data_IF_269424561743
#
_entry.id   IF_269424561743
#
_cell.length_a   1.000
_cell.length_b   1.000
_cell.length_c   1.000
_cell.angle_alpha   90.00
_cell.angle_beta   90.00
_cell.angle_gamma   90.00
#
_symmetry.space_group_name_H-M   'P 1'
#
loop_
_entity.id
_entity.type
_entity.pdbx_description
1 polymer ?
#
# COMPACT_ATOMS: atom_id res chain seq x y z
N UNK A 1 -39.11 0.51 -2.97
CA UNK A 1 -38.23 2.38 -3.34
C UNK A 1 -36.95 1.92 -3.48
N UNK A 2 -36.67 1.84 -5.20
CA UNK A 2 -35.23 1.52 -6.06
C UNK A 2 -34.33 2.84 -5.37
N UNK A 3 -33.47 2.27 -4.79
CA UNK A 3 -32.37 3.21 -4.27
C UNK A 3 -31.48 3.36 -5.82
N UNK A 4 -31.80 4.24 -6.78
CA UNK A 4 -30.67 4.56 -7.59
C UNK A 4 -29.26 4.44 -7.49
N UNK A 5 -28.80 3.47 -7.47
CA UNK A 5 -27.37 3.41 -7.26
C UNK A 5 -26.88 4.54 -8.36
N UNK A 6 -26.55 5.46 -7.74
CA UNK A 6 -25.58 6.86 -8.47
C UNK A 6 -24.61 6.01 -8.72
N UNK A 7 -24.36 5.95 -9.99
CA UNK A 7 -23.00 5.34 -10.67
C UNK A 7 -22.12 6.20 -10.32
N UNK A 8 -21.00 5.50 -10.00
CA UNK A 8 -19.79 6.53 -9.42
C UNK A 8 -18.93 6.45 -10.22
N UNK A 9 -18.86 8.17 -10.71
CA UNK A 9 -18.14 8.44 -12.18
C UNK A 9 -16.46 8.59 -11.55
N UNK A 10 -15.55 8.01 -12.77
CA UNK A 10 -14.34 8.42 -11.94
C UNK A 10 -13.84 9.48 -13.16
N UNK A 11 -14.50 10.82 -12.81
CA UNK A 11 -13.66 11.92 -13.63
C UNK A 11 -12.75 12.93 -13.44
N UNK A 12 -11.51 12.09 -12.34
CA UNK A 12 -10.04 12.38 -12.21
C UNK A 12 -9.29 11.37 -13.20
N UNK A 13 -9.69 10.54 -14.04
CA UNK A 13 -9.18 9.68 -14.75
C UNK A 13 -9.33 10.18 -16.00
N UNK A 14 -8.49 10.31 -17.25
CA UNK A 14 -8.61 10.45 -18.15
C UNK A 14 -8.83 8.96 -19.52
N UNK A 15 -9.25 8.76 -19.70
CA UNK A 15 -9.20 7.01 -20.27
C UNK A 15 -8.31 7.29 -21.39
N UNK A 16 -7.77 5.90 -21.41
CA UNK A 16 -6.84 5.93 -22.83
C UNK A 16 -7.37 5.43 -23.68
N UNK A 17 -6.98 5.75 -24.92
CA UNK A 17 -7.25 4.95 -26.50
C UNK A 17 -6.81 3.19 -26.70
N UNK A 18 -5.82 3.57 -25.96
CA UNK A 18 -4.62 2.05 -26.33
C UNK A 18 -3.81 1.95 -24.68
N UNK A 19 -3.23 0.83 -24.96
CA UNK A 19 -2.61 0.16 -23.93
C UNK A 19 -1.31 0.87 -24.02
N UNK A 20 -0.93 1.70 -24.33
CA UNK A 20 0.63 2.33 -24.57
C UNK A 20 1.03 2.94 -22.95
N UNK A 21 2.29 2.27 -22.81
CA UNK A 21 2.66 2.72 -20.85
C UNK A 21 2.86 4.03 -20.76
N UNK A 22 2.87 5.14 -21.40
CA UNK A 22 2.69 6.39 -21.76
C UNK A 22 1.54 7.18 -21.09
N UNK A 23 0.04 6.33 -22.09
CA UNK A 23 -0.85 6.77 -21.52
C UNK A 23 -1.49 6.52 -20.33
N UNK A 24 -1.42 5.09 -20.29
CA UNK A 24 -1.72 4.42 -18.81
C UNK A 24 -0.57 5.18 -17.55
N UNK A 25 0.61 5.11 -17.42
CA UNK A 25 1.31 5.85 -16.69
C UNK A 25 1.18 7.42 -16.12
N UNK A 26 0.40 8.24 -17.19
CA UNK A 26 -0.43 9.33 -17.13
C UNK A 26 -1.88 9.45 -16.23
N UNK A 27 -2.20 8.92 -16.91
CA UNK A 27 -3.67 8.44 -16.37
C UNK A 27 -3.45 8.04 -14.44
N UNK A 28 -2.47 7.15 -14.84
CA UNK A 28 -2.01 6.68 -13.08
C UNK A 28 -1.78 8.28 -12.14
N UNK A 29 -0.88 8.80 -12.82
CA UNK A 29 -0.37 9.73 -12.26
C UNK A 29 -1.56 10.84 -11.75
N UNK A 30 -2.59 10.62 -12.82
CA UNK A 30 -3.56 11.99 -12.37
C UNK A 30 -4.45 11.54 -11.29
N UNK A 31 -4.74 9.93 -11.32
CA UNK A 31 -5.47 9.59 -10.63
C UNK A 31 -5.17 9.27 -8.83
N UNK A 32 -3.98 9.76 -8.62
CA UNK A 32 -3.27 9.12 -7.46
C UNK A 32 -3.75 10.45 -6.58
N UNK A 33 -3.31 11.92 -6.92
CA UNK A 33 -3.78 12.76 -6.21
C UNK A 33 -4.96 12.69 -5.56
N UNK A 34 -6.17 12.40 -6.41
CA UNK A 34 -7.25 11.98 -6.26
C UNK A 34 -7.93 10.77 -5.11
N UNK A 35 -7.23 9.64 -5.79
CA UNK A 35 -7.42 8.32 -5.07
C UNK A 35 -7.42 8.16 -3.57
N UNK A 36 -5.74 8.60 -2.74
CA UNK A 36 -5.28 8.75 -1.94
C UNK A 36 -6.50 9.78 -0.72
N UNK A 37 -6.75 10.30 -1.50
CA UNK A 37 -8.26 11.36 -0.52
C UNK A 37 -9.50 10.39 0.22
N UNK A 38 -9.65 9.49 -0.28
CA UNK A 38 -10.41 7.90 -0.05
C UNK A 38 -11.49 8.43 -1.17
N UNK A 39 -12.03 7.48 -1.11
CA UNK A 39 -13.65 7.30 -1.69
C UNK A 39 -14.70 6.90 -0.63
N UNK A 40 -15.00 7.87 0.21
CA UNK A 40 -16.34 7.30 0.86
C UNK A 40 -17.32 6.61 0.43
N UNK A 41 -17.89 6.90 -0.66
CA UNK A 41 -18.98 6.30 -0.97
C UNK A 41 -18.82 4.84 -1.79
N UNK A 42 -17.65 4.23 -1.84
CA UNK A 42 -17.35 3.05 -2.16
C UNK A 42 -16.55 2.47 -1.03
N UNK A 43 -16.70 3.14 0.76
CA UNK A 43 -15.97 2.43 1.72
C UNK A 43 -14.63 2.44 1.37
N UNK A 44 -13.98 3.74 0.76
CA UNK A 44 -12.58 3.75 0.75
C UNK A 44 -11.89 4.70 1.56
N UNK A 45 -11.38 4.16 2.64
CA UNK A 45 -10.89 5.31 3.20
C UNK A 45 -9.93 6.54 2.75
N UNK A 46 -9.28 7.50 3.87
CA UNK A 46 -8.06 8.36 2.93
C UNK A 46 -6.74 7.45 3.22
N UNK A 47 -6.02 7.23 2.24
CA UNK A 47 -5.18 6.50 2.00
C UNK A 47 -3.67 7.46 2.63
N UNK A 48 -3.80 9.03 2.41
CA UNK A 48 -3.03 9.67 2.58
C UNK A 48 -3.44 11.33 3.42
N UNK A 49 -3.14 10.83 4.88
CA UNK A 49 -2.70 9.72 5.57
C UNK A 49 -3.64 8.66 5.87
N UNK A 50 -3.09 7.90 5.98
CA UNK A 50 -3.85 6.17 5.64
C UNK A 50 -3.47 6.19 7.56
N UNK A 51 -4.85 5.53 8.28
CA UNK A 51 -5.03 5.75 9.70
C UNK A 51 -5.10 4.31 10.08
N UNK A 52 -4.52 3.25 11.08
CA UNK A 52 -4.33 2.34 11.52
C UNK A 52 -4.40 2.16 13.00
N UNK A 53 -5.42 1.94 13.53
CA UNK A 53 -6.12 1.79 14.87
C UNK A 53 -5.15 0.61 15.74
N UNK A 54 -5.05 -0.23 15.16
CA UNK A 54 -4.79 -1.01 15.53
C UNK A 54 -4.00 -2.14 14.78
N UNK A 55 -2.58 -2.80 14.81
CA UNK A 55 -1.55 -3.81 13.74
C UNK A 55 -1.02 -4.56 15.15
N UNK A 56 -1.27 -5.86 15.20
CA UNK A 56 -0.63 -6.90 15.49
C UNK A 56 0.36 -7.36 15.00
N UNK A 57 1.58 -7.54 15.21
CA UNK A 57 3.03 -7.76 14.24
C UNK A 57 3.88 -9.05 15.28
N UNK A 58 3.85 -9.68 14.71
CA UNK A 58 4.21 -11.26 14.49
C UNK A 58 5.85 -11.62 14.11
N UNK A 59 6.52 -11.05 15.05
CA UNK A 59 8.47 -11.17 14.91
C UNK A 59 9.21 -11.94 15.26
N UNK A 60 9.70 -12.93 15.13
CA UNK A 60 11.06 -13.78 15.56
C UNK A 60 11.21 -13.11 17.03
N UNK A 61 10.86 -14.10 18.35
CA UNK A 61 10.75 -13.74 19.62
C UNK A 61 9.86 -12.96 20.42
N UNK A 62 9.62 -11.73 19.12
CA UNK A 62 8.84 -10.20 20.03
C UNK A 62 7.38 -10.61 18.93
N UNK A 63 6.74 -10.16 20.17
CA UNK A 63 5.31 -9.72 19.60
C UNK A 63 5.59 -8.03 19.77
N UNK A 64 4.82 -7.57 18.53
CA UNK A 64 4.35 -6.02 18.54
C UNK A 64 3.57 -5.64 18.72
N UNK A 65 2.58 -4.40 19.50
CA UNK A 65 1.40 -3.94 18.65
C UNK A 65 1.87 -2.81 17.97
N UNK A 66 1.82 -2.26 16.92
CA UNK A 66 1.14 -1.16 16.51
C UNK A 66 -0.34 -0.46 16.68
N UNK A 67 -0.19 0.89 17.28
CA UNK A 67 -1.52 1.60 17.45
C UNK A 67 -1.69 2.63 17.09
N UNK A 68 -2.90 3.50 16.84
CA UNK A 68 -3.04 4.71 16.31
C UNK A 68 -1.99 4.75 15.39
N UNK A 69 -2.02 4.50 14.49
CA UNK A 69 -0.52 3.98 13.18
C UNK A 69 -1.55 5.84 12.32
N UNK A 70 -0.44 6.61 11.44
CA UNK A 70 -0.37 6.90 10.48
C UNK A 70 0.58 6.76 9.78
N UNK A 71 -0.08 6.36 8.23
CA UNK A 71 0.89 6.25 7.30
C UNK A 71 0.89 7.62 6.34
N UNK A 72 1.96 7.98 5.55
CA UNK A 72 2.03 9.41 4.77
C UNK A 72 3.08 9.15 3.46
N UNK A 73 2.93 9.83 2.81
CA UNK A 73 3.53 9.83 1.28
C UNK A 73 3.02 8.96 -0.17
N UNK A 74 2.26 8.23 0.40
CA UNK A 74 1.52 7.70 -0.76
C UNK A 74 1.08 8.58 -1.65
N UNK A 75 0.70 9.74 -1.35
CA UNK A 75 -0.01 11.15 -2.39
C UNK A 75 1.46 11.36 -3.58
N UNK A 76 2.66 10.89 -3.02
CA UNK A 76 3.71 11.67 -4.17
C UNK A 76 4.68 10.26 -4.73
N UNK A 77 4.01 9.01 -4.50
CA UNK A 77 4.30 8.02 -5.10
C UNK A 77 4.60 8.37 -6.77
N UNK A 78 5.94 8.32 -7.19
CA UNK A 78 6.36 7.99 -8.52
C UNK A 78 5.69 6.94 -9.31
N UNK A 79 4.81 7.19 -10.32
CA UNK A 79 4.08 6.23 -10.87
C UNK A 79 5.67 5.98 -12.12
N UNK A 80 6.42 4.40 -12.13
CA UNK A 80 7.32 4.48 -12.65
C UNK A 80 7.00 3.71 -14.41
N UNK A 81 5.82 2.67 -14.13
CA UNK A 81 5.87 2.14 -15.25
C UNK A 81 4.17 1.36 -15.43
N UNK A 82 3.25 1.63 -16.05
CA UNK A 82 2.27 0.72 -16.29
C UNK A 82 1.81 -0.11 -17.37
N UNK A 83 1.72 -1.29 -17.33
CA UNK A 83 1.35 -2.07 -18.59
C UNK A 83 0.14 -2.74 -18.19
N UNK A 84 -0.65 -3.03 -19.44
CA UNK A 84 -2.16 -3.65 -19.49
C UNK A 84 -2.02 -4.90 -20.68
N UNK A 85 -1.61 -6.01 -20.10
CA UNK A 85 -1.84 -6.88 -21.06
C UNK A 85 -3.30 -7.34 -21.57
N UNK A 86 -4.25 -6.89 -21.96
CA UNK A 86 -5.67 -7.40 -21.68
C UNK A 86 -5.94 -8.66 -22.61
N UNK A 87 -5.36 -9.43 -23.37
CA UNK A 87 -5.08 -10.82 -23.76
C UNK A 87 -4.64 -11.61 -22.83
N UNK A 88 -3.33 -11.46 -22.24
CA UNK A 88 -2.95 -11.84 -21.25
C UNK A 88 -3.89 -11.90 -19.73
N UNK A 89 -4.78 -10.76 -19.75
CA UNK A 89 -5.40 -10.73 -18.31
C UNK A 89 -4.58 -10.09 -17.32
N UNK A 90 -3.46 -9.49 -17.50
CA UNK A 90 -2.18 -9.08 -16.52
C UNK A 90 -2.16 -7.40 -16.91
N UNK A 91 -2.12 -6.68 -15.50
CA UNK A 91 -1.57 -5.56 -15.01
C UNK A 91 -0.63 -5.44 -14.56
N UNK A 92 0.58 -4.63 -14.75
CA UNK A 92 2.20 -4.76 -13.96
C UNK A 92 1.65 -2.71 -13.62
N UNK A 93 2.09 -2.43 -12.20
CA UNK A 93 2.16 -1.26 -11.95
C UNK A 93 3.77 -1.16 -11.06
N UNK A 94 4.30 -0.16 -11.49
CA UNK A 94 5.60 0.06 -10.68
C UNK A 94 5.72 1.25 -9.96
N UNK A 95 5.95 1.60 -8.63
CA UNK A 95 6.01 2.88 -8.56
C UNK A 95 7.17 2.62 -7.21
N UNK A 96 7.15 4.37 -7.02
CA UNK A 96 8.49 4.62 -6.24
C UNK A 96 8.26 5.29 -5.04
N UNK A 97 8.18 5.64 -4.06
CA UNK A 97 7.37 6.09 -3.06
C UNK A 97 8.51 6.19 -1.62
N UNK A 98 8.35 7.53 -1.24
CA UNK A 98 8.98 8.18 0.06
C UNK A 98 7.78 7.95 1.17
N UNK A 99 8.07 6.93 1.85
CA UNK A 99 7.10 6.18 3.10
C UNK A 99 7.17 6.95 4.86
N UNK A 100 6.01 7.60 5.25
CA UNK A 100 6.82 7.65 6.90
C UNK A 100 5.15 6.92 7.42
N UNK A 101 5.57 6.17 8.53
CA UNK A 101 4.91 5.28 9.14
C UNK A 101 4.86 5.89 10.38
N UNK A 102 4.42 6.56 11.30
CA UNK A 102 3.98 6.76 12.68
C UNK A 102 3.17 6.67 13.51
N UNK A 103 3.33 6.31 14.77
CA UNK A 103 2.53 5.99 15.79
C UNK A 103 3.02 5.20 17.04
N UNK A 104 2.17 4.86 17.78
CA UNK A 104 2.32 4.14 19.35
C UNK A 104 2.77 2.68 18.66
N UNK A 105 3.55 2.16 19.85
CA UNK A 105 3.50 0.87 19.91
C UNK A 105 4.10 -0.18 21.62
N UNK A 106 3.84 -1.05 21.24
CA UNK A 106 3.79 -2.46 22.52
C UNK A 106 4.60 -2.91 21.92
N UNK A 107 5.82 -3.28 22.74
CA UNK A 107 6.99 -5.03 22.20
C UNK A 107 6.65 -5.69 23.48
N UNK A 108 6.81 -6.95 23.52
CA UNK A 108 6.63 -7.74 24.57
C UNK A 108 7.54 -9.04 23.77
N UNK A 109 8.81 -9.58 24.47
CA UNK A 109 9.41 -10.84 24.32
C UNK A 109 11.03 -10.92 24.23
N UNK A 110 11.64 -11.39 23.12
CA UNK A 110 13.02 -11.19 22.85
C UNK A 110 13.69 -10.81 21.70
N UNK A 111 14.81 -10.18 22.10
CA UNK A 111 15.27 -10.49 20.63
C UNK A 111 16.75 -10.68 20.81
N UNK A 112 17.38 -11.53 19.83
CA UNK A 112 18.37 -12.45 20.67
C UNK A 112 18.05 -13.03 22.08
N UNK A 113 19.05 -12.65 22.84
CA UNK A 113 19.25 -12.52 24.20
C UNK A 113 18.73 -11.77 24.99
N UNK A 114 18.10 -10.35 24.70
CA UNK A 114 17.95 -9.15 25.42
C UNK A 114 16.40 -9.18 25.71
N UNK A 115 15.52 -9.48 26.91
CA UNK A 115 14.46 -9.30 27.06
C UNK A 115 14.06 -7.78 26.18
N UNK A 116 12.97 -7.70 25.55
CA UNK A 116 12.24 -6.82 25.46
C UNK A 116 10.58 -6.84 26.25
N UNK A 117 10.32 -5.53 26.67
CA UNK A 117 9.06 -4.90 27.32
C UNK A 117 9.46 -3.46 27.21
N UNK A 118 8.72 -2.85 25.68
CA UNK A 118 8.70 -1.20 25.44
C UNK A 118 7.31 -1.03 25.01
N UNK A 119 7.46 0.19 25.46
CA UNK A 119 6.29 0.85 25.01
C UNK A 119 6.67 2.34 24.67
N UNK A 120 6.13 2.58 23.74
CA UNK A 120 6.41 4.38 23.59
C UNK A 120 6.00 5.16 21.83
N UNK A 121 6.78 5.39 21.23
CA UNK A 121 6.44 5.97 20.05
C UNK A 121 7.64 5.98 19.03
N UNK A 122 6.67 5.47 17.64
CA UNK A 122 7.40 4.72 16.62
C UNK A 122 7.78 5.86 15.63
N UNK A 123 8.57 6.00 14.91
CA UNK A 123 8.61 6.51 13.52
C UNK A 123 9.65 5.80 12.60
N UNK A 124 8.86 5.59 11.20
CA UNK A 124 9.82 4.74 10.35
C UNK A 124 9.45 5.68 8.72
N UNK A 125 11.09 6.40 8.47
CA UNK A 125 10.57 7.30 6.89
C UNK A 125 11.47 5.94 5.73
N UNK A 126 11.07 5.20 5.25
CA UNK A 126 11.50 4.75 3.97
C UNK A 126 11.53 5.59 2.76
N UNK A 127 12.81 5.37 2.30
CA UNK A 127 13.24 6.37 1.47
C UNK A 127 13.49 5.53 0.09
N UNK A 128 12.77 6.04 -1.14
CA UNK A 128 12.76 6.02 -2.20
C UNK A 128 12.48 4.29 -2.55
N UNK A 129 11.41 3.45 -1.33
CA UNK A 129 10.78 2.16 -1.79
C UNK A 129 10.38 2.24 -3.30
N UNK A 130 10.50 1.24 -4.14
CA UNK A 130 10.19 0.48 -4.97
C UNK A 130 9.08 -0.74 -5.13
N UNK A 131 8.32 -0.73 -5.78
CA UNK A 131 6.93 -1.65 -5.28
C UNK A 131 6.51 -1.93 -6.62
N UNK A 132 6.85 -3.27 -7.07
CA UNK A 132 6.24 -4.13 -8.05
C UNK A 132 4.62 -4.64 -7.94
N UNK A 133 3.93 -4.21 -8.13
CA UNK A 133 2.11 -4.96 -8.78
C UNK A 133 2.30 -5.67 -9.65
N UNK A 134 1.95 -6.91 -10.07
CA UNK A 134 1.80 -7.35 -11.06
C UNK A 134 0.33 -8.00 -10.86
N UNK A 135 -0.63 -7.92 -10.99
CA UNK A 135 -2.31 -8.11 -10.84
C UNK A 135 -2.89 -9.15 -11.91
N UNK A 136 -3.24 -10.65 -11.84
CA UNK A 136 -3.96 -11.37 -12.59
C UNK A 136 -5.57 -9.95 -12.45
N UNK A 137 -5.47 -10.07 -13.85
CA UNK A 137 -7.13 -9.27 -14.13
C UNK A 137 -8.35 -10.30 -14.57
N UNK A 138 -9.23 -9.99 -14.52
CA UNK A 138 -10.67 -10.33 -14.73
C UNK A 138 -11.89 -9.30 -15.79
N UNK A 139 -12.74 -9.67 -16.28
CA UNK A 139 -13.83 -9.15 -17.10
C UNK A 139 -14.55 -9.57 -16.12
N UNK A 140 -15.75 -8.52 -15.55
CA UNK A 140 -17.52 -8.82 -14.84
C UNK A 140 -18.30 -7.94 -15.68
N UNK A 141 -19.64 -8.40 -15.63
CA UNK A 141 -20.51 -7.35 -15.78
C UNK A 141 -21.45 -6.95 -14.38
N UNK A 142 -22.02 -5.66 -14.49
CA UNK A 142 -22.78 -5.24 -13.34
C UNK A 142 -23.86 -5.17 -13.97
N UNK A 143 -25.00 -5.36 -13.05
CA UNK A 143 -26.18 -5.40 -12.37
C UNK A 143 -26.84 -4.57 -14.27
N UNK A 144 -26.07 -3.89 -15.32
CA UNK A 144 -26.80 -3.02 -16.09
C UNK A 144 -25.97 -3.29 -17.10
N UNK A 145 -25.34 -4.60 -17.28
CA UNK A 145 -24.36 -5.24 -18.30
C UNK A 145 -23.39 -4.67 -18.50
N UNK A 146 -22.64 -3.55 -18.07
CA UNK A 146 -21.61 -2.46 -18.83
C UNK A 146 -20.26 -3.42 -17.82
N UNK A 147 -19.31 -3.36 -18.43
CA UNK A 147 -18.41 -4.66 -18.39
C UNK A 147 -17.09 -3.79 -17.37
N UNK A 148 -16.25 -4.07 -16.34
CA UNK A 148 -15.85 -3.60 -15.22
C UNK A 148 -14.43 -4.57 -15.22
N UNK A 149 -13.23 -4.19 -14.83
CA UNK A 149 -12.17 -5.15 -14.54
C UNK A 149 -12.60 -5.42 -12.94
N UNK A 150 -11.84 -6.50 -12.59
CA UNK A 150 -11.90 -7.44 -11.35
C UNK A 150 -10.43 -8.09 -10.93
N UNK A 151 -10.10 -7.76 -9.72
CA UNK A 151 -8.75 -8.13 -9.84
C UNK A 151 -8.68 -9.98 -9.03
N UNK A 152 -8.47 -11.02 -9.91
CA UNK A 152 -8.32 -12.40 -9.85
C UNK A 152 -7.03 -12.94 -8.94
N UNK A 153 -6.38 -11.97 -8.84
CA UNK A 153 -4.99 -12.37 -7.30
C UNK A 153 -3.63 -11.42 -8.23
N UNK A 154 -3.21 -11.35 -7.12
CA UNK A 154 -1.90 -10.50 -7.35
C UNK A 154 -0.46 -11.46 -6.91
N UNK A 155 0.56 -10.89 -7.10
CA UNK A 155 1.85 -10.73 -6.16
C UNK A 155 2.28 -9.52 -6.27
N UNK A 156 3.16 -8.68 -5.31
CA UNK A 156 4.44 -8.11 -5.52
C UNK A 156 5.70 -8.31 -5.28
N UNK A 157 6.47 -7.33 -5.48
CA UNK A 157 8.04 -7.41 -5.00
C UNK A 157 8.17 -6.00 -4.44
N UNK A 158 8.93 -6.10 -3.42
CA UNK A 158 9.22 -4.73 -2.65
C UNK A 158 10.46 -4.54 -2.22
N UNK A 159 10.58 -3.77 -2.84
CA UNK A 159 12.44 -3.09 -2.16
C UNK A 159 12.32 -1.70 -1.50
N UNK A 160 12.98 -2.15 -0.34
CA UNK A 160 13.03 -1.12 1.17
C UNK A 160 13.63 0.17 0.32
N UNK A 161 14.54 0.36 -0.67
CA UNK A 161 14.70 1.15 -1.30
C UNK A 161 16.00 1.68 -0.74
N UNK A 162 16.39 3.39 -0.50
CA UNK A 162 17.80 3.24 -0.11
C UNK A 162 17.80 3.37 1.12
N UNK A 163 17.02 3.83 2.47
CA UNK A 163 17.48 3.83 3.26
C UNK A 163 16.13 3.79 4.06
N UNK A 164 15.95 3.01 5.58
CA UNK A 164 15.12 3.17 6.43
C UNK A 164 15.26 3.51 7.66
N UNK A 165 14.81 4.73 7.73
CA UNK A 165 15.29 5.62 9.05
C UNK A 165 14.36 5.45 10.30
N UNK A 166 14.58 4.66 11.17
CA UNK A 166 13.74 4.29 12.72
C UNK A 166 13.95 4.97 13.78
N UNK A 167 13.36 5.67 14.37
CA UNK A 167 12.91 6.49 16.03
C UNK A 167 12.05 5.64 16.71
N UNK A 168 12.46 4.96 17.74
CA UNK A 168 11.52 4.42 18.62
C UNK A 168 12.04 4.19 20.06
N UNK A 169 11.24 5.18 20.29
CA UNK A 169 11.06 5.41 21.94
C UNK A 169 11.06 4.03 22.73
N UNK A 170 11.78 4.17 24.30
CA UNK A 170 11.57 3.56 25.06
C UNK A 170 11.27 1.97 24.75
N UNK A 171 12.23 1.49 23.91
CA UNK A 171 12.91 0.05 23.85
C UNK A 171 12.80 -0.87 24.95
N UNK A 172 13.73 -0.41 25.66
CA UNK A 172 13.96 -1.19 27.06
C UNK A 172 13.69 0.15 27.88
N UNK A 173 12.60 -0.36 28.76
CA UNK A 173 11.75 0.20 30.33
C UNK A 173 13.59 0.62 31.08
N UNK A 174 13.42 2.12 31.41
CA UNK A 174 14.34 2.60 32.26
C UNK A 174 15.61 2.48 32.08
N UNK A 175 16.43 2.03 31.28
CA UNK A 175 17.39 1.88 30.30
C UNK A 175 17.39 2.52 28.92
N UNK A 176 17.93 4.02 29.44
CA UNK A 176 18.09 4.50 27.73
C UNK A 176 19.27 4.53 26.91
N UNK A 177 20.03 4.39 27.89
CA UNK A 177 21.50 4.14 27.32
C UNK A 177 21.76 2.64 26.28
N UNK A 178 21.12 1.43 26.76
CA UNK A 178 20.67 0.12 26.14
C UNK A 178 19.71 0.52 24.93
N UNK A 179 18.60 1.42 25.29
CA UNK A 179 17.51 1.72 24.13
C UNK A 179 18.29 2.59 23.03
N UNK A 180 19.18 3.44 23.25
CA UNK A 180 19.84 4.36 22.31
C UNK A 180 20.80 3.72 21.37
N UNK A 181 21.50 2.55 22.53
CA UNK A 181 22.76 1.44 21.57
C UNK A 181 21.97 0.71 20.12
N UNK A 182 20.74 0.18 20.93
CA UNK A 182 19.83 -1.02 19.84
C UNK A 182 19.32 -0.14 18.58
N UNK A 183 18.89 0.95 18.98
CA UNK A 183 18.19 2.20 17.72
C UNK A 183 19.26 2.53 17.21
N UNK A 184 20.48 2.23 17.62
CA UNK A 184 21.51 3.14 16.54
C UNK A 184 22.09 1.32 15.86
N UNK A 185 22.07 0.32 16.31
CA UNK A 185 22.31 -0.92 15.25
C UNK A 185 21.33 -1.09 14.62
N UNK A 186 19.95 -1.04 15.02
CA UNK A 186 18.95 -0.81 14.27
C UNK A 186 19.08 -0.23 12.70
N UNK A 187 19.37 1.07 12.95
CA UNK A 187 19.75 2.11 11.70
C UNK A 187 21.17 1.68 11.04
N UNK A 188 22.26 1.24 11.44
CA UNK A 188 23.26 0.84 11.22
C UNK A 188 22.76 -0.48 10.08
N UNK A 189 22.26 -1.34 10.37
CA UNK A 189 21.68 -2.67 10.13
C UNK A 189 20.44 -2.35 9.33
N UNK A 190 20.17 -0.83 9.05
CA UNK A 190 18.25 -0.78 8.67
C UNK A 190 17.92 -2.04 7.55
N UNK A 191 18.92 -2.68 6.48
CA UNK A 191 18.23 -3.29 5.52
C UNK A 191 18.19 -4.38 6.01
N UNK A 192 18.92 -5.14 6.96
CA UNK A 192 19.01 -6.47 7.29
C UNK A 192 17.92 -6.70 8.51
N UNK A 193 17.03 -5.21 8.85
CA UNK A 193 16.22 -5.32 10.34
C UNK A 193 14.92 -5.20 8.99
N UNK A 194 14.64 -4.37 8.14
CA UNK A 194 13.28 -4.49 7.42
C UNK A 194 13.73 -6.01 6.62
N UNK A 195 14.32 -6.44 5.94
CA UNK A 195 14.65 -7.97 5.21
C UNK A 195 13.79 -9.00 6.80
N UNK A 196 14.00 -8.94 7.30
CA UNK A 196 14.16 -10.13 8.55
C UNK A 196 12.56 -9.44 9.53
N UNK A 197 11.88 -8.24 9.54
CA UNK A 197 10.97 -7.98 10.43
C UNK A 197 10.01 -7.32 9.44
N UNK A 198 10.00 -6.47 8.04
CA UNK A 198 9.36 -5.76 7.50
C UNK A 198 8.69 -6.30 7.06
N UNK A 199 7.86 -8.06 6.80
CA UNK A 199 7.40 -8.33 5.67
C UNK A 199 5.85 -8.08 6.10
N UNK A 200 5.65 -8.96 7.35
CA UNK A 200 4.32 -8.60 7.92
C UNK A 200 3.99 -7.10 7.65
N UNK A 201 4.40 -6.00 7.40
CA UNK A 201 3.54 -4.36 7.94
C UNK A 201 3.66 -4.32 6.07
N UNK A 202 4.19 -4.42 5.26
CA UNK A 202 4.28 -4.39 3.39
C UNK A 202 3.36 -5.59 3.59
N UNK A 203 2.84 -6.83 3.70
CA UNK A 203 1.53 -7.73 3.90
C UNK A 203 0.26 -6.64 3.56
N UNK A 204 0.53 -6.29 5.09
CA UNK A 204 -0.28 -5.56 5.33
C UNK A 204 -0.88 -4.49 4.63
N UNK A 205 0.04 -3.67 4.34
CA UNK A 205 0.13 -2.55 3.09
C UNK A 205 -0.54 -3.32 1.62
N UNK A 206 -0.17 -4.34 1.41
CA UNK A 206 -0.47 -4.54 0.18
C UNK A 206 -1.98 -5.03 0.22
N UNK A 207 -2.17 -6.16 0.95
CA UNK A 207 -3.95 -6.10 1.29
C UNK A 207 -4.67 -4.90 1.47
N UNK A 208 -4.15 -4.52 1.99
CA UNK A 208 -5.33 -2.51 2.11
C UNK A 208 -5.27 -2.30 0.62
N UNK A 209 -3.91 -2.05 -0.23
CA UNK A 209 -3.95 -1.54 -1.66
C UNK A 209 -4.52 -2.81 -2.53
N UNK A 210 -4.98 -3.51 -2.29
CA UNK A 210 -5.89 -4.35 -3.48
C UNK A 210 -7.42 -4.42 -3.15
N UNK A 211 -7.32 -4.53 -1.55
CA UNK A 211 -9.09 -4.32 -1.47
C UNK A 211 -9.46 -3.11 -1.37
N UNK A 212 -8.81 -1.69 -2.03
CA UNK A 212 -9.08 -0.58 -2.46
C UNK A 212 -9.10 -0.19 -3.58
N UNK A 213 -7.78 -1.14 -4.76
CA UNK A 213 -8.45 -1.21 -5.97
C UNK A 213 -9.23 -2.56 -6.35
N UNK A 214 -9.72 -3.19 -5.80
CA UNK A 214 -10.69 -4.49 -6.10
C UNK A 214 -11.96 -2.90 -5.93
N UNK A 215 -12.24 -2.25 -4.53
CA UNK A 215 -13.57 -1.45 -4.37
C UNK A 215 -13.75 -0.59 -6.11
N UNK A 216 -12.40 0.33 -6.02
CA UNK A 216 -12.22 1.09 -6.98
C UNK A 216 -12.74 0.49 -8.47
N UNK A 217 -12.41 -0.86 -9.27
CA UNK A 217 -12.69 -1.52 -10.28
C UNK A 217 -14.24 -2.32 -10.13
N UNK A 218 -14.46 -2.97 -9.24
CA UNK A 218 -16.16 -3.54 -9.18
C UNK A 218 -17.13 -1.76 -9.42
N UNK A 219 -16.97 -0.93 -8.67
CA UNK A 219 -17.35 0.30 -9.21
C UNK A 219 -17.39 0.91 -10.63
N UNK A 220 -16.29 0.90 -10.98
CA UNK A 220 -15.72 1.90 -12.13
C UNK A 220 -15.77 1.02 -13.44
N UNK A 221 -16.60 1.48 -14.51
CA UNK A 221 -16.70 0.66 -15.57
C UNK A 221 -15.09 0.80 -16.39
N UNK A 222 -15.18 -0.18 -17.12
CA UNK A 222 -13.80 -0.38 -17.83
C UNK A 222 -14.28 0.54 -18.77
N UNK A 223 -15.28 0.86 -19.56
CA UNK A 223 -14.68 2.21 -20.64
C UNK A 223 -14.82 3.84 -19.90
N UNK A 224 -15.14 3.80 -18.66
CA UNK A 224 -14.18 5.33 -17.91
C UNK A 224 -13.12 5.39 -17.95
N UNK A 225 -11.80 3.94 -18.37
CA UNK A 225 -10.65 4.09 -17.61
C UNK A 225 -9.93 3.23 -19.38
N UNK A 226 -10.28 2.73 -20.44
CA UNK A 226 -9.92 2.12 -21.68
C UNK A 226 -11.23 2.30 -22.45
N UNK A 227 -10.56 3.32 -23.35
CA UNK A 227 -11.46 3.26 -24.63
C UNK A 227 -11.09 1.87 -25.70
N UNK A 228 -10.92 0.34 -24.98
CA UNK A 228 -10.01 -0.21 -26.00
C UNK A 228 -10.76 -1.92 -26.27
N UNK A 229 -10.98 -2.38 -27.32
CA UNK A 229 -12.11 -3.53 -27.25
C UNK A 229 -11.33 -4.90 -25.90
N UNK A 230 -12.58 -4.84 -25.26
CA UNK A 230 -12.06 -6.30 -24.55
C UNK A 230 -12.03 -7.54 -25.41
N UNK A 231 -11.19 -8.28 -25.24
CA UNK A 231 -10.52 -9.40 -25.92
C UNK A 231 -12.17 -10.98 -25.39
N UNK A 232 -11.89 -10.98 -26.75
CA UNK A 232 -13.16 -12.32 -26.59
C UNK A 232 -12.19 -13.66 -26.24
N UNK A 233 -12.42 -14.16 -25.84
CA UNK A 233 -11.90 -15.56 -25.10
C UNK A 233 -12.90 -16.45 -25.91
#
# INVERSE_FOLDING_TARGET
MAILCSQFTADFITPCNNTEPACLVQATKDAIPHFVKGIPNLGIPPLDPFSIDELPIQLPGVKVTFINGKVTGLRNCKVKNVEAYLEKNIFILDTRCNITIKGKYTAVGRLLLFPINGDGDAKLKIINANIRLDIKTVYKKDSEGRDHFGVRSYSYDFDYGERIIYVITNLFKGNPELSNTVLQFVNENWRTVAEEFGRPVVDYAMNVTIDTATKFFDAVPYDELLHVPIPKH
#
